data_IF_344898001014
#
_entry.id   IF_344898001014
#
_cell.length_a   1.000
_cell.length_b   1.000
_cell.length_c   1.000
_cell.angle_alpha   90.00
_cell.angle_beta   90.00
_cell.angle_gamma   90.00
#
_symmetry.space_group_name_H-M   'P 1'
#
loop_
_entity.id
_entity.type
_entity.pdbx_description
1 polymer ?
#
# COMPACT_ATOMS: atom_id res chain seq x y z
N UNK A 1 27.65 17.50 1.34
CA UNK A 1 27.08 17.77 0.03
C UNK A 1 27.06 16.73 -0.66
N UNK A 2 25.98 15.92 -1.06
CA UNK A 2 25.98 14.56 -2.18
C UNK A 2 25.30 15.14 -2.62
N UNK A 3 25.42 14.97 -4.43
CA UNK A 3 24.33 15.91 -5.28
C UNK A 3 23.59 14.72 -5.66
N UNK A 4 22.29 15.51 -6.05
CA UNK A 4 21.03 14.81 -6.33
C UNK A 4 21.32 14.67 -7.89
N UNK A 5 21.22 14.00 -8.41
CA UNK A 5 20.89 14.39 -10.28
C UNK A 5 19.87 14.95 -10.42
N UNK A 6 19.73 16.77 -10.84
CA UNK A 6 19.18 17.74 -11.68
C UNK A 6 17.80 16.66 -12.30
N UNK A 7 16.82 17.62 -11.95
CA UNK A 7 15.62 17.72 -12.94
C UNK A 7 14.79 16.25 -14.00
N UNK A 8 14.64 15.22 -13.17
CA UNK A 8 13.27 14.89 -13.73
C UNK A 8 12.22 15.19 -12.94
N UNK A 9 11.28 15.61 -13.53
CA UNK A 9 10.08 15.73 -12.73
C UNK A 9 9.10 14.84 -11.56
N UNK A 10 9.59 14.86 -10.66
CA UNK A 10 8.61 14.01 -9.52
C UNK A 10 7.05 14.85 -9.42
N UNK A 11 6.91 15.53 -10.64
CA UNK A 11 5.59 16.21 -10.87
C UNK A 11 4.27 14.93 -10.69
N UNK A 12 4.36 13.80 -11.26
CA UNK A 12 3.55 12.71 -11.09
C UNK A 12 2.95 12.51 -9.40
N UNK A 13 4.31 11.91 -8.67
CA UNK A 13 4.30 11.87 -7.36
C UNK A 13 3.61 13.13 -6.48
N UNK A 14 3.98 14.55 -6.97
CA UNK A 14 3.65 15.50 -6.07
C UNK A 14 1.38 15.87 -6.40
N UNK A 15 1.78 15.68 -7.97
CA UNK A 15 0.30 16.16 -8.60
C UNK A 15 0.00 14.88 -7.92
N UNK A 16 -0.13 13.90 -7.23
CA UNK A 16 -0.39 12.39 -6.48
C UNK A 16 -0.74 12.48 -5.47
N UNK A 17 0.24 13.18 -4.75
CA UNK A 17 0.67 13.94 -3.20
C UNK A 17 -0.64 14.95 -3.15
N UNK A 18 -0.91 16.07 -3.63
CA UNK A 18 -1.74 17.04 -4.11
C UNK A 18 -3.26 16.64 -4.43
N UNK A 19 -3.62 15.55 -5.47
CA UNK A 19 -4.70 15.16 -5.23
C UNK A 19 -5.48 14.02 -4.14
N UNK A 20 -4.13 13.74 -3.28
CA UNK A 20 -4.55 13.10 -2.04
C UNK A 20 -5.08 13.76 -1.31
N UNK A 21 -4.42 15.16 -1.08
CA UNK A 21 -4.56 15.60 -0.08
C UNK A 21 -5.97 16.50 -0.39
N UNK A 22 -5.93 16.89 -1.60
CA UNK A 22 -7.65 17.19 -1.85
C UNK A 22 -8.83 16.89 -1.66
N UNK A 23 -8.63 15.24 -1.51
CA UNK A 23 -9.70 14.05 -2.31
C UNK A 23 -9.67 13.90 0.11
N UNK A 24 -8.76 13.91 0.55
CA UNK A 24 -8.38 14.15 1.85
C UNK A 24 -9.24 15.33 2.73
N UNK A 25 -9.56 16.00 2.38
CA UNK A 25 -10.22 17.63 3.27
C UNK A 25 -11.47 17.14 2.63
N UNK A 26 -11.78 16.43 1.75
CA UNK A 26 -13.28 16.33 1.41
C UNK A 26 -13.86 15.37 2.43
N UNK A 27 -13.55 14.67 3.12
CA UNK A 27 -14.28 13.96 4.54
C UNK A 27 -14.77 12.72 4.43
N UNK A 28 -14.83 12.10 3.01
CA UNK A 28 -15.63 11.08 2.27
C UNK A 28 -14.75 10.40 2.38
N UNK A 29 -14.55 9.02 2.78
CA UNK A 29 -13.84 7.67 2.18
C UNK A 29 -12.25 8.05 2.69
N UNK A 30 -11.95 8.38 4.07
CA UNK A 30 -10.58 9.04 3.59
C UNK A 30 -9.84 7.44 3.92
N UNK A 31 -10.49 6.20 4.24
CA UNK A 31 -10.02 5.30 4.87
C UNK A 31 -9.41 4.54 3.71
N UNK A 32 -10.24 4.02 2.36
CA UNK A 32 -10.16 4.05 0.70
C UNK A 32 -9.31 5.03 0.21
N UNK A 33 -9.03 6.06 0.05
CA UNK A 33 -8.46 6.74 -0.68
C UNK A 33 -6.86 6.48 -0.40
N UNK A 34 -6.81 6.09 0.91
CA UNK A 34 -5.34 6.75 1.53
C UNK A 34 -4.40 5.11 1.72
N UNK A 35 -5.48 3.69 1.04
CA UNK A 35 -5.16 2.71 0.89
C UNK A 35 -4.54 2.61 -0.46
N UNK A 36 -5.44 3.31 -1.15
CA UNK A 36 -4.95 3.63 -2.79
C UNK A 36 -3.88 4.61 -2.85
N UNK A 37 -3.30 5.43 -2.11
CA UNK A 37 -2.53 6.64 -2.37
C UNK A 37 -1.22 5.59 -2.20
N UNK A 38 -1.30 4.82 -1.09
CA UNK A 38 0.13 4.12 -0.65
C UNK A 38 0.66 2.86 -1.32
N UNK A 39 -0.28 2.17 -2.20
CA UNK A 39 -0.30 1.28 -2.53
C UNK A 39 0.57 1.37 -4.03
N UNK A 40 -0.01 3.22 -4.55
CA UNK A 40 0.34 3.18 -5.81
C UNK A 40 1.82 4.39 -5.51
N UNK A 41 1.92 4.49 -4.42
CA UNK A 41 2.99 5.05 -3.63
C UNK A 41 4.32 3.82 -3.50
N UNK A 42 4.06 3.06 -3.40
CA UNK A 42 5.12 1.88 -3.04
C UNK A 42 5.14 1.58 -4.70
N UNK A 43 4.25 1.46 -5.83
CA UNK A 43 4.41 1.20 -7.40
C UNK A 43 5.54 2.70 -7.92
N UNK A 44 4.94 3.66 -7.69
CA UNK A 44 5.88 4.46 -8.43
C UNK A 44 7.42 4.69 -7.51
N UNK A 45 7.92 3.89 -6.35
CA UNK A 45 8.78 4.05 -5.82
C UNK A 45 9.37 3.01 -6.73
N UNK A 46 9.39 2.18 -6.80
CA UNK A 46 9.64 1.39 -8.12
C UNK A 46 9.79 -0.64 -7.16
N UNK A 47 8.80 -0.19 -5.78
CA UNK A 47 8.47 -1.24 -5.05
C UNK A 47 7.67 -2.25 -5.76
N UNK A 48 7.70 -3.81 -6.27
CA UNK A 48 6.84 -4.99 -6.77
C UNK A 48 5.93 -4.75 -5.64
N UNK A 49 4.30 -4.83 -5.95
CA UNK A 49 3.31 -5.13 -4.83
C UNK A 49 2.55 -5.79 -5.79
N UNK A 50 2.71 -7.46 -5.90
CA UNK A 50 2.21 -8.09 -6.85
C UNK A 50 1.27 -8.77 -5.54
N UNK A 51 -0.68 -8.72 -6.32
CA UNK A 51 -1.43 -8.93 -5.23
C UNK A 51 -2.36 -9.99 -5.96
N UNK A 52 -2.08 -10.46 -7.57
CA UNK A 52 -2.85 -11.27 -8.29
C UNK A 52 -2.37 -12.58 -8.31
N UNK A 53 -0.94 -12.86 -8.50
CA UNK A 53 -0.09 -14.19 -7.95
C UNK A 53 0.67 -14.05 -7.08
N UNK A 54 0.53 -15.33 -6.50
CA UNK A 54 1.52 -15.45 -5.11
C UNK A 54 2.96 -15.68 -5.95
N UNK A 55 4.07 -15.80 -5.14
CA UNK A 55 5.63 -16.20 -5.09
C UNK A 55 6.13 -17.08 -6.72
N UNK A 56 5.34 -18.07 -5.93
CA UNK A 56 5.37 -19.36 -7.14
C UNK A 56 4.31 -18.96 -8.55
N UNK A 57 3.93 -17.89 -8.61
CA UNK A 57 3.29 -17.36 -10.17
C UNK A 57 2.09 -18.21 -10.03
N UNK A 58 1.11 -18.88 -9.20
CA UNK A 58 -0.11 -18.87 -9.35
C UNK A 58 -1.08 -17.74 -8.98
N UNK A 59 -2.24 -18.34 -9.38
CA UNK A 59 -2.93 -17.19 -9.83
C UNK A 59 -3.94 -17.06 -7.86
N UNK A 60 -3.97 -16.01 -7.11
CA UNK A 60 -4.29 -15.84 -6.16
C UNK A 60 -6.23 -16.56 -5.83
N UNK A 61 -6.37 -17.19 -5.19
CA UNK A 61 -7.74 -17.80 -4.55
C UNK A 61 -8.05 -16.65 -3.55
N UNK A 62 -9.68 -16.44 -4.07
CA UNK A 62 -10.09 -15.79 -2.93
C UNK A 62 -10.33 -16.03 -1.67
N UNK A 63 -10.66 -17.48 -1.47
CA UNK A 63 -11.24 -17.79 -0.04
C UNK A 63 -9.90 -18.53 0.68
N UNK A 64 -8.18 -18.56 0.00
CA UNK A 64 -7.25 -18.77 0.77
C UNK A 64 -6.70 -17.71 1.74
N UNK A 65 -6.17 -18.33 2.82
CA UNK A 65 -5.32 -17.07 3.56
C UNK A 65 -3.83 -17.58 3.35
N UNK A 66 -3.51 -16.69 2.62
CA UNK A 66 -1.84 -16.27 2.62
C UNK A 66 -0.99 -15.64 3.44
N UNK A 67 0.24 -15.61 3.60
CA UNK A 67 1.34 -14.95 4.37
C UNK A 67 1.68 -13.76 3.32
N UNK A 68 1.48 -12.76 3.42
CA UNK A 68 2.20 -12.05 2.60
C UNK A 68 3.52 -11.15 3.11
N UNK A 69 4.85 -11.86 2.72
CA UNK A 69 6.12 -11.57 2.77
C UNK A 69 6.44 -9.90 1.98
N UNK A 70 7.38 -9.02 2.34
CA UNK A 70 7.87 -8.01 1.25
C UNK A 70 8.77 -8.81 0.42
N UNK A 71 8.87 -8.16 -0.30
CA UNK A 71 9.76 -8.54 -1.56
C UNK A 71 9.62 -9.90 -2.10
N UNK A 72 8.91 -10.62 -1.83
CA UNK A 72 8.28 -12.02 -1.97
C UNK A 72 7.01 -12.40 -2.38
N UNK A 73 5.95 -11.40 -1.84
CA UNK A 73 4.64 -11.52 -2.39
C UNK A 73 4.22 -12.43 -1.42
N UNK A 74 2.69 -12.92 -1.64
CA UNK A 74 1.57 -13.48 -1.35
C UNK A 74 2.69 -15.25 -1.15
N UNK A 75 2.06 -16.21 -0.81
CA UNK A 75 2.90 -17.47 0.27
C UNK A 75 2.28 -18.26 0.87
N UNK A 76 1.98 -19.57 0.64
CA UNK A 76 1.70 -20.33 1.66
C UNK A 76 2.01 -20.44 2.98
N UNK A 77 0.61 -20.06 4.03
CA UNK A 77 1.28 -20.03 5.40
C UNK A 77 2.32 -20.65 6.15
N UNK A 78 2.47 -22.21 5.74
CA UNK A 78 3.70 -22.70 6.08
C UNK A 78 5.27 -22.87 5.41
N UNK A 79 5.63 -21.50 4.43
CA UNK A 79 6.48 -21.13 3.88
C UNK A 79 7.76 -20.51 4.44
N UNK A 80 6.83 -19.70 5.19
CA UNK A 80 7.83 -18.58 6.07
C UNK A 80 6.66 -17.90 7.48
N UNK A 81 7.41 -17.24 8.25
CA UNK A 81 6.81 -17.03 9.37
C UNK A 81 7.18 -15.67 9.26
N UNK A 82 7.13 -15.55 8.88
CA UNK A 82 7.96 -12.99 8.64
C UNK A 82 6.27 -13.02 7.82
N UNK A 83 6.54 -11.78 7.45
CA UNK A 83 5.19 -11.05 6.76
C UNK A 83 3.82 -11.21 7.48
N UNK A 84 2.62 -10.91 7.32
CA UNK A 84 1.54 -10.49 7.93
C UNK A 84 -0.02 -11.85 7.11
N UNK A 85 -0.39 -11.88 7.45
CA UNK A 85 -1.63 -13.11 7.08
C UNK A 85 -2.90 -12.41 6.41
N UNK A 86 -2.90 -12.26 4.98
CA UNK A 86 -3.87 -11.56 4.24
C UNK A 86 -4.97 -12.56 3.51
N UNK A 87 -6.48 -12.64 3.15
CA UNK A 87 -7.38 -13.22 2.66
C UNK A 87 -6.95 -12.95 1.55
N UNK A 88 -6.73 -14.30 0.26
CA UNK A 88 -6.64 -14.02 -0.96
C UNK A 88 -7.57 -12.75 -1.64
N UNK A 89 -8.65 -12.64 -1.21
CA UNK A 89 -10.15 -12.30 -1.39
C UNK A 89 -9.97 -10.25 -1.10
N UNK A 90 -9.13 -10.49 -0.30
CA UNK A 90 -8.18 -8.48 0.03
C UNK A 90 -7.69 -8.33 -0.82
N UNK A 91 -6.20 -9.42 -1.49
CA UNK A 91 -5.25 -9.22 -2.33
C UNK A 91 -5.77 -9.17 -4.01
N UNK A 92 -7.03 -9.51 -4.19
CA UNK A 92 -7.80 -9.11 -5.72
C UNK A 92 -8.28 -8.08 -5.57
N UNK A 93 -9.45 -7.84 -4.56
CA UNK A 93 -9.94 -6.00 -4.15
C UNK A 93 -9.37 -5.45 -4.08
N UNK A 94 -7.61 -5.38 -3.70
CA UNK A 94 -6.80 -4.10 -3.75
C UNK A 94 -6.08 -3.95 -5.48
N UNK A 95 -6.28 -5.47 -5.48
CA UNK A 95 -5.54 -5.62 -7.69
C UNK A 95 -6.65 -4.85 -8.39
N UNK A 96 -8.15 -5.14 -7.74
CA UNK A 96 -8.97 -4.54 -8.93
C UNK A 96 -9.53 -3.31 -8.20
N UNK A 97 -8.70 -2.21 -7.35
CA UNK A 97 -9.05 -1.13 -6.77
C UNK A 97 -10.54 -1.04 -6.49
N UNK A 98 -11.00 -2.21 -5.62
CA UNK A 98 -12.19 -2.30 -5.03
C UNK A 98 -12.02 -2.96 -3.56
N UNK A 99 -12.42 -1.37 -2.60
CA UNK A 99 -12.61 -1.50 -1.21
C UNK A 99 -14.00 -1.44 -0.44
N UNK A 100 -14.74 -1.69 -1.24
CA UNK A 100 -16.39 -1.48 -0.57
C UNK A 100 -16.63 -2.52 0.69
N UNK A 101 -15.89 -4.04 0.63
CA UNK A 101 -15.84 -4.79 1.69
C UNK A 101 -14.77 -4.14 3.12
N UNK A 102 -16.05 -4.70 4.31
CA UNK A 102 -14.60 -4.40 5.63
C UNK A 102 -14.03 -4.81 5.82
N UNK A 103 -13.72 -5.94 5.24
CA UNK A 103 -12.62 -7.13 5.81
C UNK A 103 -11.46 -6.70 4.98
N UNK A 104 -11.55 -6.16 3.60
CA UNK A 104 -10.48 -5.64 2.92
C UNK A 104 -10.40 -4.27 3.20
N UNK A 105 -10.42 -3.37 3.49
CA UNK A 105 -10.35 -2.06 4.29
C UNK A 105 -9.51 -2.38 5.39
N UNK A 106 -10.10 -3.51 6.11
CA UNK A 106 -9.22 -4.31 7.49
C UNK A 106 -7.71 -4.31 7.46
N UNK A 107 -7.83 -5.38 6.30
CA UNK A 107 -6.47 -6.26 6.31
C UNK A 107 -5.69 -5.22 5.04
N UNK A 108 -6.29 -4.46 4.21
CA UNK A 108 -5.20 -3.33 3.46
C UNK A 108 -4.41 -2.72 4.40
N UNK A 109 -5.22 -2.27 5.12
CA UNK A 109 -4.69 -0.85 6.41
C UNK A 109 -3.66 -2.03 6.88
N UNK A 110 -3.55 -3.09 7.39
CA UNK A 110 -2.42 -4.13 7.79
C UNK A 110 -1.37 -4.07 6.86
N UNK A 111 -1.66 -4.67 5.86
CA UNK A 111 -0.97 -4.76 4.14
C UNK A 111 0.47 -3.63 4.39
N UNK A 112 -0.34 -2.38 4.13
CA UNK A 112 0.25 -1.16 3.77
C UNK A 112 0.84 -0.78 4.87
N UNK A 113 0.66 -1.05 5.83
CA UNK A 113 1.53 -0.44 7.09
C UNK A 113 2.67 -1.20 7.72
N UNK A 114 2.63 -2.40 6.69
CA UNK A 114 3.84 -3.53 6.94
C UNK A 114 4.67 -3.23 5.74
N UNK A 115 4.47 -3.33 5.26
CA UNK A 115 4.91 -2.76 3.47
C UNK A 115 6.05 -1.51 3.96
N UNK A 116 4.74 -0.30 4.17
CA UNK A 116 5.16 1.22 4.20
C UNK A 116 6.48 0.84 5.20
N UNK A 117 6.59 0.44 6.30
CA UNK A 117 7.27 -0.06 7.28
C UNK A 117 8.81 -0.98 7.07
N UNK A 118 8.10 -1.68 6.60
CA UNK A 118 9.78 -2.83 5.82
C UNK A 118 10.45 -1.74 4.85
N UNK A 119 9.48 -1.31 3.88
CA UNK A 119 10.49 -0.07 2.74
C UNK A 119 10.80 0.68 3.27
N UNK A 120 10.38 1.39 4.07
CA UNK A 120 10.58 3.10 4.11
C UNK A 120 11.29 3.12 5.90
N UNK A 121 11.39 2.32 6.77
CA UNK A 121 11.64 2.02 7.91
C UNK A 121 11.01 2.75 9.20
N UNK A 122 11.40 2.94 10.51
CA UNK A 122 10.26 4.03 11.58
C UNK A 122 10.73 5.54 11.09
N UNK A 123 10.88 5.79 9.69
CA UNK A 123 10.26 7.29 9.42
C UNK A 123 8.56 6.73 9.02
N UNK A 124 8.04 7.86 9.93
CA UNK A 124 6.50 7.51 9.91
C UNK A 124 6.24 8.40 8.64
N UNK A 125 5.47 7.58 7.69
CA UNK A 125 5.14 8.14 6.78
C UNK A 125 3.82 9.20 7.44
N UNK A 126 4.15 10.29 7.98
CA UNK A 126 3.81 11.74 8.43
C UNK A 126 2.23 11.82 8.34
N UNK A 127 2.14 11.20 7.07
CA UNK A 127 0.36 11.36 6.31
C UNK A 127 -0.71 11.59 7.78
N UNK A 128 -0.69 11.33 8.64
CA UNK A 128 -1.97 11.57 9.92
C UNK A 128 -0.69 13.28 10.34
N UNK A 129 0.14 13.40 10.64
CA UNK A 129 0.88 14.07 11.77
C UNK A 129 0.79 15.51 10.58
N UNK A 130 1.05 15.68 9.30
CA UNK A 130 0.90 16.27 7.86
C UNK A 130 -0.86 16.55 8.19
N UNK A 131 -1.38 16.61 7.98
CA UNK A 131 -3.22 15.97 8.46
C UNK A 131 -3.34 17.09 9.54
N UNK A 132 -2.57 16.97 10.74
CA UNK A 132 -2.69 17.65 11.37
C UNK A 132 -2.20 19.17 11.85
N UNK A 133 -1.11 19.53 10.92
CA UNK A 133 -0.43 20.49 10.38
C UNK A 133 -0.97 21.15 9.29
N UNK A 134 -1.80 20.82 8.64
CA UNK A 134 -2.96 21.58 7.53
C UNK A 134 -4.18 22.07 7.89
N UNK A 135 -4.69 21.89 8.96
CA UNK A 135 -5.72 22.48 9.08
C UNK A 135 -5.82 23.30 11.04
N UNK A 136 -4.45 23.97 10.85
CA UNK A 136 -4.04 24.81 11.70
C UNK A 136 -3.74 26.24 10.70
#
# INVERSE_FOLDING_TARGET
IRLLPREEPYTELFHFYHETILALSEGRELTITLRRFELKLLQALGYAVTLDYDEDSNPIIPDKIYRYEAEYGACDLTKTDRGIKVLGKTLLDMASNQYLDKETQQQSKQLMRYLLGFYLGDKPLHSKQLFVDLQG
#
